data_IF_262528548965
#
_entry.id   IF_262528548965
#
_cell.length_a   1.000
_cell.length_b   1.000
_cell.length_c   1.000
_cell.angle_alpha   90.00
_cell.angle_beta   90.00
_cell.angle_gamma   90.00
#
_symmetry.space_group_name_H-M   'P 1'
#
loop_
_entity.id
_entity.type
_entity.pdbx_description
1 polymer ?
#
# COMPACT_ATOMS: atom_id res chain seq x y z
N UNK A 1 -66.07 27.05 33.00
CA UNK A 1 -65.62 25.50 33.00
C UNK A 1 -64.51 25.75 31.74
N UNK A 2 -63.03 25.33 33.18
CA UNK A 2 -62.46 23.87 33.26
C UNK A 2 -61.96 23.68 32.03
N UNK A 3 -60.87 23.52 31.64
CA UNK A 3 -59.41 22.85 32.07
C UNK A 3 -58.11 23.43 31.48
N UNK A 4 -57.07 23.04 32.78
CA UNK A 4 -55.71 23.55 32.63
C UNK A 4 -54.68 22.99 31.64
N UNK A 5 -53.64 23.74 31.69
CA UNK A 5 -52.81 22.56 32.06
C UNK A 5 -50.95 23.60 32.54
N UNK A 6 -50.70 22.99 33.33
CA UNK A 6 -48.80 23.65 33.78
C UNK A 6 -48.10 23.31 33.33
N UNK A 7 -46.71 24.22 33.50
CA UNK A 7 -45.53 23.98 33.33
C UNK A 7 -44.81 23.49 32.19
N UNK A 8 -44.01 24.71 31.63
CA UNK A 8 -42.56 24.08 30.58
C UNK A 8 -41.75 25.03 31.43
N UNK A 9 -40.18 24.58 31.33
CA UNK A 9 -39.09 25.15 31.24
C UNK A 9 -38.43 26.16 32.78
N UNK A 10 -37.34 26.13 32.81
CA UNK A 10 -35.84 25.82 32.39
C UNK A 10 -35.04 25.21 33.02
N UNK A 11 -33.88 24.50 32.66
CA UNK A 11 -32.32 24.18 32.97
C UNK A 11 -31.48 25.24 32.92
N UNK A 12 -30.72 25.53 34.24
CA UNK A 12 -29.32 25.60 34.55
C UNK A 12 -28.65 24.86 35.76
N UNK A 13 -27.61 24.48 36.01
CA UNK A 13 -26.45 25.32 36.35
C UNK A 13 -25.27 25.00 35.90
N UNK A 14 -24.14 25.88 35.28
CA UNK A 14 -22.70 26.46 35.46
C UNK A 14 -21.76 25.17 35.24
N UNK A 15 -21.04 25.68 34.54
CA UNK A 15 -19.37 25.12 34.47
C UNK A 15 -18.80 24.85 35.42
N UNK A 16 -17.88 24.57 35.91
CA UNK A 16 -16.83 23.97 36.66
C UNK A 16 -15.84 23.24 36.27
N UNK A 17 -14.24 23.31 36.00
CA UNK A 17 -12.99 23.13 35.52
C UNK A 17 -12.88 21.94 35.96
N UNK A 18 -12.59 20.66 35.02
CA UNK A 18 -11.47 19.73 34.99
C UNK A 18 -10.22 19.96 34.57
N UNK A 19 -9.55 20.82 35.39
CA UNK A 19 -7.53 20.53 35.31
C UNK A 19 -7.62 19.45 35.99
N UNK A 20 -6.80 18.06 35.26
CA UNK A 20 -6.27 17.68 36.11
C UNK A 20 -4.98 17.05 35.59
N UNK A 21 -3.71 17.72 36.29
CA UNK A 21 -2.45 17.61 35.42
C UNK A 21 -2.23 16.52 35.31
N UNK A 22 -0.91 16.75 33.51
CA UNK A 22 -0.50 15.45 33.43
C UNK A 22 1.00 15.90 34.18
N UNK A 23 1.17 14.66 34.97
CA UNK A 23 2.73 14.60 35.92
C UNK A 23 3.28 14.08 34.57
N UNK A 24 4.80 14.50 34.26
CA UNK A 24 5.84 13.55 33.30
C UNK A 24 6.35 12.36 33.83
N UNK A 25 5.70 11.56 34.01
CA UNK A 25 5.94 10.37 34.23
C UNK A 25 7.00 9.57 33.48
N UNK A 26 8.13 9.13 33.49
CA UNK A 26 9.35 7.85 33.20
C UNK A 26 8.48 6.87 33.64
N UNK A 27 7.59 6.14 32.74
CA UNK A 27 7.50 5.08 32.67
C UNK A 27 7.27 4.38 31.47
N UNK A 28 7.44 2.73 31.49
CA UNK A 28 7.83 2.01 30.20
C UNK A 28 7.28 2.19 29.24
N UNK A 29 7.99 2.46 28.01
CA UNK A 29 7.10 2.75 26.50
C UNK A 29 5.53 2.52 26.75
N UNK A 30 5.15 3.76 26.54
CA UNK A 30 3.94 3.94 26.04
C UNK A 30 3.38 3.94 24.88
N UNK A 31 3.05 3.31 23.76
CA UNK A 31 3.34 2.63 22.48
C UNK A 31 2.79 3.90 21.77
N UNK A 32 3.12 5.23 21.45
CA UNK A 32 2.78 6.22 20.48
C UNK A 32 1.31 5.95 19.87
N UNK A 33 0.22 6.72 20.25
CA UNK A 33 -1.02 6.04 19.66
C UNK A 33 -1.35 6.41 18.12
N UNK A 34 -0.21 7.45 17.79
CA UNK A 34 -0.61 8.37 16.37
C UNK A 34 1.22 8.84 15.98
N UNK A 35 1.70 9.03 16.23
CA UNK A 35 2.62 9.67 15.33
C UNK A 35 2.56 9.43 13.51
N UNK A 36 2.14 10.44 12.81
CA UNK A 36 1.91 10.23 11.54
C UNK A 36 0.65 9.62 11.27
N UNK A 37 -0.42 10.56 11.83
CA UNK A 37 -1.76 10.59 10.97
C UNK A 37 -1.44 10.89 9.78
N UNK A 38 -2.08 9.92 8.88
CA UNK A 38 -2.06 10.25 7.42
C UNK A 38 -2.24 12.22 7.27
N UNK A 39 -1.70 12.68 6.25
CA UNK A 39 -1.85 14.20 6.32
C UNK A 39 -3.01 14.18 5.67
N UNK A 40 -3.38 15.83 6.19
CA UNK A 40 -4.57 16.64 5.19
C UNK A 40 -3.93 16.44 3.82
N UNK A 41 -5.03 17.08 3.00
CA UNK A 41 -4.60 17.44 1.99
C UNK A 41 -5.21 18.45 0.96
N UNK A 42 -4.61 19.05 0.25
CA UNK A 42 -5.24 20.19 -0.23
C UNK A 42 -6.24 19.63 -1.22
N UNK A 43 -6.33 18.33 -1.55
CA UNK A 43 -7.28 17.87 -2.89
C UNK A 43 -8.69 16.96 -1.96
N UNK A 44 -9.43 17.72 -2.29
CA UNK A 44 -10.91 17.08 -1.53
C UNK A 44 -11.00 15.05 -2.03
N UNK A 45 -10.48 14.74 -2.93
CA UNK A 45 -10.45 13.15 -3.53
C UNK A 45 -9.84 12.72 -2.11
N UNK A 46 -8.31 12.61 -2.31
CA UNK A 46 -7.08 12.66 -1.68
C UNK A 46 -7.94 12.54 -0.04
N UNK A 47 -8.64 13.46 0.38
CA UNK A 47 -9.05 13.75 1.78
C UNK A 47 -10.06 12.56 1.75
N UNK A 48 -11.36 12.43 0.95
CA UNK A 48 -12.21 11.25 0.80
C UNK A 48 -11.62 9.67 0.87
N UNK A 49 -10.18 9.55 0.36
CA UNK A 49 -9.73 8.36 0.99
C UNK A 49 -8.74 7.81 1.80
N UNK A 50 -8.30 9.38 2.32
CA UNK A 50 -7.99 9.18 3.98
C UNK A 50 -9.25 8.92 4.84
N UNK A 51 -10.05 9.38 5.15
CA UNK A 51 -11.60 9.21 5.49
C UNK A 51 -11.70 7.71 5.50
N UNK A 52 -12.08 6.87 4.45
CA UNK A 52 -11.98 5.74 3.81
C UNK A 52 -10.34 5.04 4.77
N UNK A 53 -9.63 5.61 4.07
CA UNK A 53 -8.85 4.26 5.06
C UNK A 53 -8.55 4.41 6.25
N UNK A 54 -9.38 5.65 7.29
CA UNK A 54 -9.61 5.68 8.97
C UNK A 54 -10.50 4.67 9.21
N UNK A 55 -11.12 4.41 8.58
CA UNK A 55 -12.49 3.57 8.48
C UNK A 55 -11.97 1.94 8.49
N UNK A 56 -11.15 1.76 7.38
CA UNK A 56 -11.17 0.87 6.53
C UNK A 56 -9.76 -0.41 7.61
N UNK A 57 -8.72 0.58 8.40
CA UNK A 57 -7.66 0.73 9.37
C UNK A 57 -8.33 -0.43 10.10
N UNK A 58 -9.79 0.29 10.90
CA UNK A 58 -10.19 0.23 12.26
C UNK A 58 -11.11 -1.38 12.10
N UNK A 59 -11.77 -1.57 10.39
CA UNK A 59 -12.20 -2.70 10.25
C UNK A 59 -11.04 -3.79 10.10
N UNK A 60 -9.78 -3.84 9.91
CA UNK A 60 -8.84 -4.74 9.10
C UNK A 60 -7.87 -5.26 11.06
N UNK A 61 -8.15 -4.16 11.76
CA UNK A 61 -7.62 -4.37 13.06
C UNK A 61 -8.70 -5.57 13.46
N UNK A 62 -10.26 -5.22 13.81
CA UNK A 62 -11.14 -5.84 14.90
C UNK A 62 -10.95 -6.97 14.53
N UNK A 63 -10.93 -7.25 12.74
CA UNK A 63 -11.32 -8.28 12.11
C UNK A 63 -10.23 -8.53 10.73
N UNK A 64 -9.01 -9.01 10.96
CA UNK A 64 -8.03 -8.90 9.81
C UNK A 64 -8.53 -10.54 8.65
N UNK A 65 -9.10 -11.69 9.18
CA UNK A 65 -9.48 -12.20 8.36
C UNK A 65 -11.06 -12.29 7.85
N UNK A 66 -11.88 -11.42 8.55
CA UNK A 66 -13.05 -10.92 7.99
C UNK A 66 -12.75 -9.90 6.40
N UNK A 67 -11.66 -9.06 7.03
CA UNK A 67 -11.23 -7.90 6.19
C UNK A 67 -10.78 -8.36 5.00
N UNK A 68 -9.91 -9.06 4.92
CA UNK A 68 -8.82 -9.54 3.91
C UNK A 68 -9.83 -10.84 3.26
N UNK A 69 -10.66 -11.39 4.17
CA UNK A 69 -10.79 -13.01 3.58
C UNK A 69 -11.90 -13.40 2.20
N UNK A 70 -11.96 -14.58 1.87
CA UNK A 70 -12.89 -14.94 0.74
C UNK A 70 -14.15 -14.56 1.00
N UNK A 71 -14.86 -14.69 2.30
CA UNK A 71 -16.00 -14.61 2.62
C UNK A 71 -16.82 -13.04 1.62
N UNK A 72 -16.28 -12.25 1.27
CA UNK A 72 -16.71 -10.90 0.26
C UNK A 72 -17.96 -11.10 -0.37
N UNK A 73 -19.18 -10.17 -0.54
CA UNK A 73 -20.05 -10.26 -1.19
C UNK A 73 -19.72 -10.63 -2.69
N UNK A 74 -20.93 -10.91 -3.70
CA UNK A 74 -20.78 -11.00 -4.70
C UNK A 74 -20.79 -12.09 -5.27
N UNK A 75 -21.15 -12.43 -6.82
CA UNK A 75 -21.09 -13.61 -7.53
C UNK A 75 -20.07 -13.74 -8.11
N UNK A 76 -19.62 -15.02 -7.31
CA UNK A 76 -18.61 -16.21 -8.05
C UNK A 76 -18.61 -16.14 -10.22
N UNK A 77 -17.24 -15.84 -10.35
CA UNK A 77 -17.08 -15.70 -11.87
C UNK A 77 -16.80 -17.39 -12.04
N UNK A 78 -17.65 -17.64 -13.02
CA UNK A 78 -17.71 -18.86 -13.72
C UNK A 78 -15.78 -19.05 -14.52
N UNK A 79 -14.94 -18.48 -13.71
CA UNK A 79 -13.89 -19.02 -14.07
C UNK A 79 -13.17 -20.24 -13.19
N UNK A 80 -11.74 -20.95 -13.85
CA UNK A 80 -11.31 -22.27 -13.49
C UNK A 80 -10.50 -21.32 -12.30
N UNK A 81 -10.22 -22.46 -11.43
CA UNK A 81 -9.15 -22.02 -10.34
C UNK A 81 -7.70 -21.26 -11.26
N UNK A 82 -6.84 -21.90 -12.34
CA UNK A 82 -6.29 -21.59 -13.16
C UNK A 82 -6.89 -20.56 -14.19
N UNK A 83 -7.43 -20.27 -14.27
CA UNK A 83 -7.92 -18.58 -14.68
C UNK A 83 -8.07 -17.78 -13.92
N UNK A 84 -8.62 -18.01 -12.28
CA UNK A 84 -7.97 -17.04 -11.42
C UNK A 84 -6.93 -16.83 -11.05
N UNK A 85 -5.98 -18.00 -11.15
CA UNK A 85 -4.65 -17.29 -11.11
C UNK A 85 -3.75 -16.83 -11.96
N UNK A 86 -4.09 -16.86 -13.40
CA UNK A 86 -4.01 -16.14 -14.27
C UNK A 86 -4.10 -15.00 -14.34
N UNK A 87 -5.26 -14.66 -14.16
CA UNK A 87 -5.58 -12.91 -14.09
C UNK A 87 -5.59 -12.62 -12.70
N UNK A 88 -5.18 -12.99 -11.62
CA UNK A 88 -4.14 -12.65 -10.78
C UNK A 88 -2.64 -12.21 -10.59
N UNK A 89 -2.07 -12.94 -11.50
CA UNK A 89 -0.76 -12.88 -11.99
C UNK A 89 -0.88 -11.76 -13.14
N UNK A 90 -1.59 -11.49 -14.36
CA UNK A 90 -1.74 -10.83 -14.85
C UNK A 90 -1.76 -9.54 -14.84
N UNK A 91 -2.69 -8.98 -13.67
CA UNK A 91 -2.79 -8.11 -12.97
C UNK A 91 -1.94 -7.75 -11.48
N UNK A 92 -0.94 -8.62 -11.52
CA UNK A 92 0.34 -8.11 -10.31
C UNK A 92 0.89 -7.20 -10.97
N UNK A 93 0.54 -5.87 -9.61
CA UNK A 93 1.26 -4.65 -9.78
C UNK A 93 2.33 -4.50 -8.71
N UNK A 94 3.88 -4.48 -9.04
CA UNK A 94 4.97 -4.22 -8.31
C UNK A 94 4.55 -3.23 -7.21
N UNK A 95 5.41 -3.08 -5.79
CA UNK A 95 5.24 -2.29 -5.49
C UNK A 95 5.93 -0.39 -5.80
N UNK A 96 5.72 0.50 -5.55
CA UNK A 96 6.01 1.45 -6.25
C UNK A 96 7.36 1.84 -6.27
N UNK A 97 7.90 1.85 -5.16
CA UNK A 97 9.89 1.60 -5.20
C UNK A 97 10.09 0.42 -6.62
N UNK A 98 9.76 -0.56 -6.85
CA UNK A 98 9.88 -0.84 -7.69
C UNK A 98 9.54 -1.19 -8.96
N UNK A 99 8.61 -0.11 -9.59
CA UNK A 99 8.04 0.56 -11.13
C UNK A 99 9.16 1.36 -11.37
N UNK A 100 10.04 1.83 -10.52
CA UNK A 100 11.69 2.79 -11.09
C UNK A 100 12.44 1.69 -11.83
N UNK A 101 13.57 3.12 -12.75
CA UNK A 101 14.15 2.39 -13.55
C UNK A 101 15.42 2.31 -12.37
N UNK A 102 15.57 3.22 -11.82
CA UNK A 102 16.50 3.33 -10.56
C UNK A 102 16.17 2.30 -9.67
N UNK A 103 15.28 1.15 -9.50
CA UNK A 103 15.02 0.29 -8.53
C UNK A 103 15.86 -1.17 -9.28
N UNK A 104 16.00 -0.96 -10.42
CA UNK A 104 16.53 -1.99 -11.31
C UNK A 104 17.74 -2.06 -11.07
N UNK A 105 18.34 -0.74 -10.99
CA UNK A 105 19.89 -0.25 -11.21
C UNK A 105 20.48 -0.56 -9.91
N UNK A 106 19.77 0.13 -8.79
CA UNK A 106 19.66 -0.23 -7.36
C UNK A 106 19.96 -2.19 -6.76
N UNK A 107 19.16 -2.53 -7.41
CA UNK A 107 19.06 -4.26 -6.98
C UNK A 107 20.10 -4.57 -7.21
N UNK A 108 20.42 -4.53 -9.13
CA UNK A 108 21.74 -4.84 -9.65
C UNK A 108 22.75 -4.63 -8.89
N UNK A 109 22.87 -3.56 -8.43
CA UNK A 109 24.49 -2.63 -8.24
C UNK A 109 24.42 -3.18 -6.42
N UNK A 110 23.67 -3.85 -5.70
CA UNK A 110 23.43 -4.23 -4.57
C UNK A 110 23.40 -6.13 -4.45
N UNK A 111 23.52 -6.53 -5.50
CA UNK A 111 22.93 -7.98 -5.83
C UNK A 111 22.12 -8.72 -5.50
N UNK A 112 20.84 -7.88 -5.48
CA UNK A 112 19.21 -7.86 -4.75
C UNK A 112 18.84 -8.57 -5.81
N UNK A 113 18.12 -9.84 -5.34
CA UNK A 113 17.51 -10.55 -6.63
C UNK A 113 16.21 -11.06 -6.22
N UNK A 114 15.18 -11.01 -6.98
CA UNK A 114 14.01 -11.24 -6.75
C UNK A 114 13.13 -11.96 -7.65
N UNK A 115 12.78 -13.30 -7.16
CA UNK A 115 12.04 -14.27 -7.72
C UNK A 115 10.71 -13.48 -8.09
N UNK A 116 9.81 -13.75 -9.48
CA UNK A 116 8.66 -13.70 -9.61
C UNK A 116 7.77 -14.19 -8.24
N UNK A 117 6.73 -13.30 -8.16
CA UNK A 117 5.48 -13.82 -7.22
C UNK A 117 5.05 -15.16 -7.94
N UNK A 118 4.77 -15.98 -6.80
CA UNK A 118 4.14 -17.35 -7.01
C UNK A 118 2.79 -17.79 -6.42
N UNK A 119 1.63 -17.49 -7.32
CA UNK A 119 0.58 -17.26 -6.44
C UNK A 119 -0.15 -18.52 -6.12
N UNK A 120 -0.29 -18.79 -4.95
CA UNK A 120 -1.07 -19.99 -4.07
C UNK A 120 -2.09 -20.37 -4.38
N UNK A 121 -2.70 -19.16 -4.32
CA UNK A 121 -4.53 -18.73 -4.49
C UNK A 121 -5.19 -18.19 -5.46
N UNK A 122 -6.43 -17.24 -5.57
CA UNK A 122 -7.07 -16.82 -6.45
C UNK A 122 -8.41 -16.87 -5.94
N UNK A 123 -8.72 -16.02 -5.89
CA UNK A 123 -10.52 -15.97 -6.24
C UNK A 123 -10.99 -14.77 -6.66
N UNK A 124 -11.93 -15.09 -7.22
CA UNK A 124 -12.70 -13.43 -8.35
C UNK A 124 -14.01 -13.33 -7.62
N UNK A 125 -14.55 -12.37 -7.27
CA UNK A 125 -16.02 -12.19 -7.34
C UNK A 125 -16.53 -10.45 -7.74
N UNK A 126 -17.37 -10.90 -8.54
CA UNK A 126 -18.42 -10.04 -9.51
C UNK A 126 -19.26 -9.16 -8.08
N UNK A 127 -19.13 -7.73 -7.88
CA UNK A 127 -20.04 -7.35 -7.09
C UNK A 127 -21.54 -6.58 -7.93
N UNK A 128 -21.04 -6.08 -9.50
CA UNK A 128 -21.54 -5.71 -10.34
C UNK A 128 -21.28 -5.78 -12.27
N UNK A 129 -22.01 -6.40 -12.77
CA UNK A 129 -21.37 -6.25 -14.12
C UNK A 129 -21.48 -7.34 -14.86
N UNK A 130 -20.54 -8.09 -15.64
CA UNK A 130 -20.80 -9.37 -16.17
C UNK A 130 -18.98 -10.37 -15.98
N UNK A 131 -19.27 -11.61 -15.83
CA UNK A 131 -18.00 -11.84 -16.60
C UNK A 131 -18.43 -13.08 -17.30
N UNK A 132 -19.03 -13.16 -18.30
CA UNK A 132 -19.43 -13.95 -19.77
C UNK A 132 -18.25 -14.10 -20.39
N UNK A 133 -17.77 -15.37 -20.72
CA UNK A 133 -16.60 -15.54 -21.98
C UNK A 133 -15.15 -15.34 -20.85
N UNK A 134 -15.41 -15.38 -19.88
CA UNK A 134 -13.90 -15.47 -19.12
C UNK A 134 -13.33 -14.02 -19.04
N UNK A 135 -13.98 -12.89 -19.55
CA UNK A 135 -13.23 -11.55 -19.51
C UNK A 135 -14.71 -11.05 -18.41
N UNK A 136 -13.70 -10.15 -17.55
CA UNK A 136 -14.34 -9.30 -16.17
C UNK A 136 -14.86 -8.31 -16.89
N UNK A 137 -15.69 -7.36 -16.85
CA UNK A 137 -16.92 -5.68 -17.27
C UNK A 137 -17.32 -5.69 -15.72
N UNK A 138 -17.43 -4.73 -15.10
CA UNK A 138 -17.99 -4.27 -14.02
C UNK A 138 -16.98 -4.28 -12.86
N UNK A 139 -17.54 -3.84 -11.47
CA UNK A 139 -16.96 -3.66 -10.34
C UNK A 139 -16.92 -5.21 -9.94
N UNK A 140 -15.41 -6.08 -9.32
CA UNK A 140 -15.42 -7.07 -9.21
C UNK A 140 -13.93 -6.84 -7.91
N UNK A 141 -14.21 -7.92 -6.69
CA UNK A 141 -13.23 -8.06 -5.65
C UNK A 141 -11.99 -9.79 -6.16
N UNK A 142 -11.21 -8.91 -5.96
CA UNK A 142 -9.67 -9.95 -6.23
C UNK A 142 -9.37 -10.18 -5.32
N UNK A 143 -9.23 -11.46 -4.29
CA UNK A 143 -8.87 -11.97 -3.08
C UNK A 143 -7.43 -12.95 -3.85
N UNK A 144 -6.23 -12.68 -3.53
CA UNK A 144 -4.94 -12.98 -3.88
C UNK A 144 -3.86 -13.45 -3.19
N UNK A 145 -3.33 -14.74 -2.79
CA UNK A 145 -1.99 -14.74 -1.92
C UNK A 145 -1.15 -15.13 -2.82
N UNK A 146 0.27 -14.77 -2.81
CA UNK A 146 1.73 -15.12 -3.25
C UNK A 146 2.41 -14.65 -1.95
N UNK A 147 3.73 -15.80 -2.77
CA UNK A 147 5.29 -15.88 -2.17
C UNK A 147 6.02 -14.86 -3.10
N UNK A 148 7.04 -14.58 -2.45
CA UNK A 148 8.28 -13.75 -3.57
C UNK A 148 9.77 -14.13 -2.33
N UNK A 149 10.46 -14.66 -2.87
CA UNK A 149 11.97 -14.76 -2.20
C UNK A 149 12.53 -13.86 -3.16
N UNK A 150 13.18 -12.79 -2.07
CA UNK A 150 14.14 -11.36 -2.34
C UNK A 150 15.29 -11.96 -2.02
N UNK A 151 16.54 -12.54 -2.46
CA UNK A 151 17.88 -12.52 -1.94
C UNK A 151 18.46 -11.24 -1.66
N UNK A 152 18.44 -10.98 -0.35
CA UNK A 152 19.68 -9.62 0.04
C UNK A 152 20.59 -9.64 0.20
N UNK A 153 21.48 -8.88 -0.83
CA UNK A 153 22.75 -8.96 -0.69
C UNK A 153 23.74 -7.90 0.61
N UNK A 154 22.84 -7.58 1.32
CA UNK A 154 22.99 -6.66 2.42
C UNK A 154 24.21 -7.50 3.44
N UNK A 155 24.10 -8.62 3.51
CA UNK A 155 24.80 -9.63 4.67
C UNK A 155 25.89 -10.38 3.74
N UNK A 156 26.91 -9.39 3.93
CA UNK A 156 28.18 -9.92 4.39
C UNK A 156 28.95 -11.41 3.27
N UNK A 157 29.24 -11.18 2.47
CA UNK A 157 30.20 -11.77 1.63
C UNK A 157 31.54 -11.90 2.32
N UNK A 158 31.74 -12.13 3.37
CA UNK A 158 33.07 -11.90 4.46
C UNK A 158 33.51 -13.33 4.74
N UNK A 159 32.33 -14.90 4.58
CA UNK A 159 33.08 -16.06 4.80
C UNK A 159 32.02 -17.12 3.98
N UNK A 160 31.56 -16.38 2.63
CA UNK A 160 31.50 -18.01 1.57
C UNK A 160 30.22 -18.95 1.88
N UNK A 161 29.70 -18.87 2.69
CA UNK A 161 29.13 -19.85 2.80
C UNK A 161 27.41 -19.57 3.40
N UNK A 162 26.76 -18.34 3.77
CA UNK A 162 25.46 -17.85 3.70
C UNK A 162 24.82 -17.19 3.28
N UNK A 163 24.04 -17.81 2.29
CA UNK A 163 23.33 -16.62 1.39
C UNK A 163 21.73 -16.42 2.01
N UNK A 164 21.71 -14.83 2.58
CA UNK A 164 20.53 -14.54 3.14
C UNK A 164 19.61 -13.88 2.51
N UNK A 165 18.12 -14.51 2.75
CA UNK A 165 16.82 -14.27 1.50
C UNK A 165 15.76 -13.44 2.69
N UNK A 166 15.01 -12.96 1.93
CA UNK A 166 13.54 -12.43 2.62
C UNK A 166 12.41 -13.55 1.94
N UNK A 167 11.85 -13.70 2.70
CA UNK A 167 10.37 -14.42 2.20
C UNK A 167 9.34 -13.05 2.68
N UNK A 168 9.09 -12.98 1.31
CA UNK A 168 7.17 -11.68 1.13
C UNK A 168 6.79 -12.87 0.99
N UNK A 169 5.52 -12.52 1.93
CA UNK A 169 4.42 -13.50 2.07
C UNK A 169 3.16 -12.60 1.80
N UNK A 170 2.45 -12.59 0.91
CA UNK A 170 1.56 -11.47 0.36
C UNK A 170 -0.07 -11.79 0.49
N UNK A 171 -0.92 -11.42 1.28
CA UNK A 171 -2.31 -11.58 0.80
C UNK A 171 -2.81 -10.25 0.48
N UNK A 172 -3.52 -10.03 -0.70
CA UNK A 172 -4.25 -9.40 -1.54
C UNK A 172 -5.52 -9.25 -1.27
N UNK A 173 -6.52 -8.43 -1.12
CA UNK A 173 -7.71 -8.01 -1.40
C UNK A 173 -7.97 -6.61 -2.67
N UNK A 174 -8.16 -6.67 -3.48
CA UNK A 174 -8.70 -5.57 -4.58
C UNK A 174 -10.07 -5.47 -4.67
N UNK A 175 -10.60 -4.46 -5.37
CA UNK A 175 -11.70 -4.01 -5.22
C UNK A 175 -11.81 -2.86 -6.25
N UNK A 176 -11.88 -3.42 -7.91
CA UNK A 176 -11.88 -2.24 -8.89
C UNK A 176 -12.74 -2.43 -9.51
N UNK A 177 -13.02 -1.05 -10.78
CA UNK A 177 -13.82 -1.03 -11.87
C UNK A 177 -13.08 -1.92 -12.88
N UNK A 178 -13.54 -3.08 -13.62
CA UNK A 178 -12.61 -3.84 -15.01
C UNK A 178 -13.18 -3.66 -16.16
N UNK A 179 -12.63 -3.51 -17.26
CA UNK A 179 -13.13 -3.46 -18.33
C UNK A 179 -12.14 -4.34 -19.13
N UNK A 180 -12.97 -5.57 -19.72
CA UNK A 180 -12.17 -6.93 -20.23
C UNK A 180 -11.20 -7.06 -19.35
N UNK A 181 -10.94 -7.45 -18.13
CA UNK A 181 -10.09 -7.59 -17.53
C UNK A 181 -8.64 -6.81 -17.57
N UNK A 182 -9.28 -5.76 -17.59
CA UNK A 182 -8.26 -4.55 -17.12
C UNK A 182 -8.87 -3.12 -15.98
N UNK A 183 -7.75 -3.09 -15.06
CA UNK A 183 -8.54 -2.21 -14.38
C UNK A 183 -8.93 -0.70 -15.32
N UNK A 184 -10.00 -0.41 -15.08
CA UNK A 184 -10.83 0.70 -15.73
C UNK A 184 -11.16 2.18 -14.98
N UNK A 185 -11.46 1.94 -13.49
CA UNK A 185 -11.92 2.92 -12.78
C UNK A 185 -10.96 2.99 -11.30
N UNK A 186 -12.25 3.11 -10.50
CA UNK A 186 -11.75 3.52 -9.39
C UNK A 186 -11.68 2.09 -8.83
N UNK A 187 -10.18 2.01 -7.57
CA UNK A 187 -9.43 0.61 -7.26
C UNK A 187 -9.62 1.54 -6.03
N UNK A 188 -9.56 0.27 -5.13
CA UNK A 188 -9.26 0.18 -3.42
C UNK A 188 -8.68 -1.44 -3.44
N UNK A 189 -7.28 -1.29 -3.02
CA UNK A 189 -6.02 -2.46 -2.93
C UNK A 189 -5.68 -2.42 -1.08
N UNK A 190 -5.64 -3.33 -1.01
CA UNK A 190 -5.47 -3.88 0.60
C UNK A 190 -4.46 -4.69 0.54
N UNK A 191 -3.56 -4.57 1.06
CA UNK A 191 -2.15 -5.88 1.20
C UNK A 191 -1.38 -6.02 2.79
N UNK A 192 -1.58 -7.42 2.98
CA UNK A 192 -0.74 -7.52 4.01
C UNK A 192 0.44 -8.40 3.83
N UNK A 193 1.49 -7.59 4.09
CA UNK A 193 2.97 -8.19 3.78
C UNK A 193 3.35 -8.82 5.12
N UNK A 194 3.56 -9.96 5.16
CA UNK A 194 4.58 -10.75 6.22
C UNK A 194 5.88 -10.93 5.79
N UNK A 195 6.59 -10.51 5.95
CA UNK A 195 8.05 -10.44 5.92
C UNK A 195 9.25 -11.46 6.68
N UNK A 196 9.78 -12.64 6.84
CA UNK A 196 10.42 -13.46 7.10
C UNK A 196 11.80 -13.42 6.75
N UNK A 197 12.96 -13.73 7.76
CA UNK A 197 14.16 -14.08 7.01
C UNK A 197 13.96 -15.16 7.11
N UNK A 198 15.27 -16.15 5.79
CA UNK A 198 15.66 -17.02 5.46
C UNK A 198 16.57 -17.50 5.41
N UNK A 199 17.88 -17.97 5.13
CA UNK A 199 19.05 -18.91 5.28
C UNK A 199 19.43 -20.37 4.34
N UNK A 200 19.88 -20.20 3.39
CA UNK A 200 20.06 -21.28 2.26
C UNK A 200 21.21 -22.07 3.29
N UNK A 201 20.69 -23.32 3.63
CA UNK A 201 22.20 -24.44 3.97
C UNK A 201 22.01 -25.71 3.38
N UNK A 202 22.78 -26.01 2.90
CA UNK A 202 22.89 -27.65 2.01
C UNK A 202 21.72 -27.66 0.85
N UNK A 203 21.47 -26.28 0.20
CA UNK A 203 20.52 -26.50 -0.77
C UNK A 203 19.20 -25.93 -0.34
N UNK A 204 18.63 -26.24 0.59
CA UNK A 204 17.59 -26.19 1.67
C UNK A 204 17.42 -24.22 2.49
N UNK A 205 15.98 -23.97 1.73
CA UNK A 205 15.81 -22.70 2.46
C UNK A 205 15.40 -23.07 3.77
N UNK A 206 15.88 -22.54 4.47
CA UNK A 206 15.73 -22.62 6.01
C UNK A 206 15.18 -21.23 6.96
N UNK A 207 13.68 -21.22 7.42
CA UNK A 207 13.95 -20.05 7.99
C UNK A 207 14.91 -19.51 9.24
N UNK A 208 14.69 -18.26 9.58
CA UNK A 208 15.83 -18.05 10.55
C UNK A 208 14.96 -17.85 11.33
N UNK A 209 15.95 -19.21 12.66
CA UNK A 209 15.44 -19.40 14.18
C UNK A 209 15.49 -18.11 14.86
N UNK A 210 14.59 -17.89 15.11
CA UNK A 210 13.70 -16.66 16.15
C UNK A 210 13.66 -15.10 15.64
N UNK A 211 13.68 -15.02 14.38
CA UNK A 211 13.28 -14.11 13.61
C UNK A 211 12.01 -13.80 13.73
N UNK A 212 11.29 -12.45 14.05
CA UNK A 212 10.12 -12.15 14.54
C UNK A 212 9.70 -11.96 12.61
N UNK A 213 8.76 -12.37 12.41
CA UNK A 213 7.87 -12.06 11.15
C UNK A 213 7.23 -10.57 11.30
N UNK A 214 7.63 -10.14 10.28
CA UNK A 214 7.04 -8.60 10.51
C UNK A 214 5.61 -8.31 9.51
N UNK A 215 4.72 -7.47 9.97
CA UNK A 215 3.93 -7.16 9.37
C UNK A 215 3.56 -5.81 8.91
N UNK A 216 3.56 -5.59 7.58
CA UNK A 216 2.90 -4.45 7.06
C UNK A 216 1.74 -4.36 5.83
N UNK A 217 1.06 -3.32 6.78
CA UNK A 217 -0.42 -3.47 5.80
C UNK A 217 -0.13 -2.02 4.76
N UNK A 218 -0.96 -2.24 3.94
CA UNK A 218 -0.43 -1.45 2.35
C UNK A 218 -2.35 -1.16 2.49
N UNK A 219 -3.10 -0.18 1.97
CA UNK A 219 -4.01 0.62 1.57
C UNK A 219 -3.88 1.54 0.32
N UNK A 220 -3.94 1.05 -0.58
CA UNK A 220 -3.82 2.06 -2.11
C UNK A 220 -5.26 2.21 -2.57
N UNK A 221 -5.61 3.23 -2.46
CA UNK A 221 -6.77 3.85 -3.43
C UNK A 221 -6.58 4.98 -4.54
N UNK A 222 -7.41 4.25 -6.02
CA UNK A 222 -7.28 5.66 -6.41
C UNK A 222 -7.65 4.68 -7.81
N UNK A 223 -8.03 5.89 -8.82
CA UNK A 223 -8.48 5.84 -10.15
C UNK A 223 -7.47 4.51 -11.19
N UNK A 224 -7.63 3.76 -12.20
CA UNK A 224 -6.92 3.54 -13.17
C UNK A 224 -7.86 3.46 -14.61
N UNK A 225 -6.70 3.02 -15.59
CA UNK A 225 -7.00 3.19 -16.65
C UNK A 225 -6.11 2.38 -17.61
N UNK A 226 -6.93 0.80 -18.24
CA UNK A 226 -5.90 0.39 -18.81
C UNK A 226 -4.84 -0.37 -18.04
N UNK A 227 -5.06 -0.84 -16.67
CA UNK A 227 -4.56 -1.25 -15.65
C UNK A 227 -2.99 0.03 -15.49
N UNK A 228 -3.14 0.99 -15.89
CA UNK A 228 -2.62 2.35 -15.68
C UNK A 228 -2.85 3.10 -14.63
N UNK A 229 -2.24 3.30 -13.51
CA UNK A 229 -2.79 4.27 -12.30
C UNK A 229 -3.24 6.04 -13.50
N UNK A 230 -4.03 6.01 -12.90
CA UNK A 230 -4.25 7.61 -13.65
C UNK A 230 -5.04 8.43 -12.72
N UNK A 231 -5.03 9.38 -12.60
CA UNK A 231 -5.96 10.36 -12.13
C UNK A 231 -5.28 10.41 -9.98
N UNK A 232 -6.27 10.88 -9.56
CA UNK A 232 -6.02 11.11 -7.74
C UNK A 232 -6.00 9.81 -7.57
N UNK A 233 -4.82 9.60 -6.50
CA UNK A 233 -4.78 8.55 -5.77
C UNK A 233 -3.62 8.53 -4.65
N UNK A 234 -3.60 7.55 -3.55
CA UNK A 234 -3.48 7.60 -2.23
C UNK A 234 -3.11 6.11 -1.53
N UNK A 235 -1.73 6.03 -1.03
CA UNK A 235 -1.39 4.69 -0.82
C UNK A 235 -0.90 5.12 1.06
N UNK A 236 -1.72 4.36 1.64
CA UNK A 236 -1.24 4.52 2.84
C UNK A 236 -0.09 2.86 3.41
N UNK A 237 0.68 3.35 4.07
CA UNK A 237 1.89 1.84 4.37
C UNK A 237 2.07 2.08 6.30
N UNK A 238 1.37 1.44 7.02
CA UNK A 238 1.70 1.15 8.32
C UNK A 238 2.42 -0.06 8.50
N UNK A 239 2.99 -0.21 9.90
CA UNK A 239 4.39 -1.45 10.33
C UNK A 239 3.12 -1.89 11.32
N UNK A 240 3.24 -3.44 11.36
CA UNK A 240 2.46 -3.61 12.87
C UNK A 240 3.64 -3.52 13.88
N UNK A 241 3.08 -3.39 15.08
CA UNK A 241 3.43 -3.37 16.21
C UNK A 241 5.51 -4.25 16.42
N UNK A 242 5.48 -5.26 16.01
CA UNK A 242 7.02 -5.90 15.75
C UNK A 242 7.44 -5.42 15.26
N UNK A 243 7.57 -4.09 14.20
CA UNK A 243 8.63 -4.06 13.03
C UNK A 243 9.33 -2.86 14.00
N UNK A 244 10.57 -2.94 13.41
CA UNK A 244 11.64 -1.84 14.04
C UNK A 244 11.34 -0.31 13.91
N UNK A 245 10.00 -0.38 12.81
CA UNK A 245 9.47 0.86 12.33
C UNK A 245 8.11 1.36 12.40
N UNK A 246 7.31 0.27 13.72
CA UNK A 246 5.93 0.59 14.16
C UNK A 246 5.68 1.94 14.26
N UNK A 247 6.36 2.89 14.23
CA UNK A 247 5.62 4.48 14.51
C UNK A 247 6.26 5.38 13.12
N UNK A 248 6.10 4.66 12.26
CA UNK A 248 6.70 5.23 10.54
C UNK A 248 5.52 5.13 10.19
N UNK A 249 4.47 5.86 10.00
CA UNK A 249 3.70 5.94 9.04
C UNK A 249 4.16 6.59 7.42
N UNK A 250 4.04 5.66 6.46
CA UNK A 250 4.29 6.54 5.12
C UNK A 250 3.27 7.09 4.41
N UNK A 251 2.53 7.84 3.75
CA UNK A 251 1.59 8.09 2.62
C UNK A 251 2.21 8.40 1.42
N UNK A 252 1.58 8.31 0.32
CA UNK A 252 2.20 8.33 -0.69
C UNK A 252 1.21 8.35 -1.69
N UNK A 253 0.91 9.80 -1.93
CA UNK A 253 -0.52 10.76 -2.63
C UNK A 253 0.37 10.10 -4.14
N UNK A 254 -0.98 10.85 -5.19
CA UNK A 254 -0.97 10.65 -6.67
C UNK A 254 -1.69 11.70 -7.37
N UNK A 255 -0.97 12.53 -8.02
CA UNK A 255 -2.01 13.66 -8.35
C UNK A 255 -1.33 13.92 -9.84
N UNK A 256 -2.54 14.08 -10.64
CA UNK A 256 -2.51 14.44 -12.11
C UNK A 256 -1.66 15.56 -12.30
N UNK A 257 -0.95 15.60 -13.15
CA UNK A 257 -0.45 16.96 -13.81
C UNK A 257 -0.23 16.74 -14.85
N UNK A 258 -1.30 16.43 -15.88
CA UNK A 258 -1.12 16.80 -17.03
C UNK A 258 -1.73 15.62 -17.85
N UNK A 259 -1.86 15.01 -18.77
CA UNK A 259 -2.54 13.86 -20.18
C UNK A 259 -2.05 12.77 -19.47
N UNK A 260 -0.81 12.78 -19.23
CA UNK A 260 -0.04 11.31 -19.10
C UNK A 260 0.90 11.61 -17.86
N UNK A 261 0.78 12.67 -16.94
CA UNK A 261 1.86 12.84 -15.75
C UNK A 261 1.28 12.36 -14.69
N UNK A 262 2.20 12.29 -13.57
CA UNK A 262 1.85 11.77 -12.38
C UNK A 262 2.60 12.36 -11.43
N UNK A 263 2.14 12.65 -10.47
CA UNK A 263 2.92 13.63 -9.38
C UNK A 263 2.82 12.95 -8.13
N UNK A 264 3.93 12.17 -7.85
CA UNK A 264 3.68 11.25 -6.54
C UNK A 264 4.71 12.60 -5.09
N UNK A 265 3.52 12.42 -4.21
CA UNK A 265 4.42 13.33 -3.28
C UNK A 265 4.23 12.04 -1.65
N UNK A 266 5.87 11.68 -1.16
CA UNK A 266 5.88 11.30 -0.11
C UNK A 266 5.70 11.95 1.09
N UNK A 267 4.71 11.08 1.81
CA UNK A 267 4.74 11.91 3.69
C UNK A 267 5.29 10.64 4.70
N UNK A 268 6.65 10.78 4.88
CA UNK A 268 7.46 9.85 5.88
C UNK A 268 6.85 10.64 7.41
N UNK A 269 6.38 9.94 8.51
CA UNK A 269 6.35 9.92 9.70
C UNK A 269 6.03 11.66 9.92
N UNK A 270 5.13 12.60 9.34
CA UNK A 270 4.73 13.42 9.97
C UNK A 270 5.58 14.53 9.26
N UNK A 271 6.73 14.32 8.67
CA UNK A 271 7.54 15.37 7.90
C UNK A 271 7.11 15.96 7.03
N UNK A 272 7.31 17.50 6.44
CA UNK A 272 7.01 18.06 5.13
C UNK A 272 7.10 16.77 3.75
N UNK A 273 5.94 16.84 3.00
CA UNK A 273 6.46 15.84 1.64
C UNK A 273 8.08 15.82 0.84
N UNK A 274 8.64 15.12 1.16
CA UNK A 274 9.56 14.29 -0.19
C UNK A 274 8.51 14.40 -1.45
N UNK A 275 8.68 15.29 -2.09
CA UNK A 275 7.90 15.78 -3.45
C UNK A 275 8.82 14.73 -4.37
N UNK A 276 7.73 13.08 -4.79
CA UNK A 276 8.81 12.27 -6.07
C UNK A 276 8.20 12.45 -7.16
N UNK A 277 8.83 12.56 -8.53
CA UNK A 277 7.90 13.87 -9.76
C UNK A 277 8.26 11.98 -10.55
N UNK A 278 6.83 11.67 -10.91
CA UNK A 278 7.34 10.40 -11.60
C UNK A 278 6.33 10.16 -12.92
N UNK A 279 6.39 10.77 -14.09
CA UNK A 279 5.55 10.28 -15.42
C UNK A 279 5.54 8.78 -15.40
N UNK A 280 4.22 8.77 -15.59
CA UNK A 280 4.14 7.14 -16.32
C UNK A 280 3.96 7.47 -17.82
N UNK A 281 4.83 7.15 -18.09
CA UNK A 281 5.03 6.83 -19.72
C UNK A 281 4.63 5.42 -20.46
N UNK A 282 4.30 5.24 -21.46
CA UNK A 282 3.66 4.36 -22.53
C UNK A 282 4.30 3.00 -21.79
N UNK A 283 5.68 3.27 -21.74
CA UNK A 283 6.48 2.21 -21.50
C UNK A 283 6.25 1.48 -20.13
N UNK A 284 5.33 1.85 -19.29
CA UNK A 284 4.63 1.42 -18.05
C UNK A 284 5.94 1.87 -16.55
N UNK A 285 6.94 2.36 -17.14
CA UNK A 285 8.06 2.92 -15.61
C UNK A 285 7.75 3.83 -15.69
N UNK A 286 8.47 4.64 -14.19
CA UNK A 286 8.36 5.88 -13.48
C UNK A 286 10.08 6.69 -13.66
N UNK A 287 9.27 7.58 -14.41
CA UNK A 287 10.01 8.78 -14.95
C UNK A 287 10.70 10.31 -14.46
N UNK A 288 11.66 10.91 -13.64
CA UNK A 288 12.14 11.77 -13.07
C UNK A 288 12.55 11.64 -11.86
N UNK A 289 12.98 12.59 -11.33
CA UNK A 289 13.73 12.96 -9.80
C UNK A 289 13.01 11.87 -8.95
N UNK A 290 14.01 10.96 -8.48
CA UNK A 290 13.42 9.97 -7.13
C UNK A 290 14.40 10.72 -5.74
N UNK A 291 13.38 10.32 -4.59
CA UNK A 291 13.83 10.96 -3.53
C UNK A 291 13.97 9.34 -2.81
N UNK A 292 14.76 8.65 -1.98
CA UNK A 292 14.62 8.04 -1.36
C UNK A 292 14.98 8.19 0.28
N UNK A 293 14.25 8.07 0.93
CA UNK A 293 14.70 7.84 2.49
C UNK A 293 15.92 9.00 3.24
N UNK A 294 14.85 10.70 2.72
CA UNK A 294 15.10 11.56 3.46
C UNK A 294 16.60 12.18 3.36
N UNK A 295 16.99 12.17 2.16
CA UNK A 295 18.75 13.13 1.72
C UNK A 295 19.36 12.75 1.03
N UNK A 296 19.17 11.44 -0.42
CA UNK A 296 20.01 11.75 -1.41
C UNK A 296 19.43 11.09 -2.60
N UNK A 297 19.52 12.39 -3.03
CA UNK A 297 18.86 12.32 -4.67
C UNK A 297 20.37 11.35 -5.53
N UNK A 298 19.72 10.58 -6.29
CA UNK A 298 20.68 9.40 -6.51
C UNK A 298 20.18 9.69 -8.30
N UNK A 299 19.62 9.41 -9.27
CA UNK A 299 18.79 9.47 -10.44
C UNK A 299 18.44 10.49 -11.24
N UNK A 300 18.27 11.34 -11.77
CA UNK A 300 16.77 11.33 -12.82
C UNK A 300 16.61 10.39 -13.97
N UNK A 301 15.31 10.03 -14.41
CA UNK A 301 15.44 9.74 -15.63
C UNK A 301 14.09 10.35 -16.43
N UNK A 302 14.53 10.33 -17.87
CA UNK A 302 13.75 10.30 -18.63
C UNK A 302 13.63 9.83 -20.07
N UNK A 303 12.24 9.54 -20.32
CA UNK A 303 11.95 8.11 -21.42
C UNK A 303 12.99 7.02 -21.20
N UNK A 304 13.31 6.67 -19.96
CA UNK A 304 13.96 5.09 -19.48
C UNK A 304 15.73 5.76 -19.48
N UNK A 305 16.04 6.62 -19.71
CA UNK A 305 17.29 7.02 -19.66
C UNK A 305 17.82 7.86 -18.49
N UNK A 306 18.73 7.73 -18.07
CA UNK A 306 19.43 8.21 -16.55
C UNK A 306 20.01 9.45 -17.25
N UNK A 307 19.45 11.17 -16.93
CA UNK A 307 19.94 11.88 -17.22
C UNK A 307 20.88 13.00 -16.40
N UNK A 308 21.10 14.05 -16.80
CA UNK A 308 21.71 15.21 -15.82
C UNK A 308 20.66 15.67 -14.89
N UNK A 309 20.34 16.24 -13.85
CA UNK A 309 19.03 16.76 -12.66
C UNK A 309 18.80 17.93 -13.23
N UNK A 310 19.92 18.47 -13.90
CA UNK A 310 19.29 19.75 -15.04
C UNK A 310 18.55 19.72 -16.19
N UNK A 311 18.53 18.90 -16.71
CA UNK A 311 18.02 18.27 -17.89
C UNK A 311 16.43 17.35 -17.63
N UNK A 312 16.59 17.30 -16.34
CA UNK A 312 15.07 16.65 -15.75
C UNK A 312 14.20 17.07 -15.92
N UNK A 313 12.62 17.13 -16.69
CA UNK A 313 11.88 17.64 -17.09
C UNK A 313 11.63 19.07 -17.60
N UNK A 314 12.64 19.14 -18.46
CA UNK A 314 12.78 20.18 -19.22
C UNK A 314 12.40 20.35 -20.86
N UNK A 315 10.99 19.87 -20.85
CA UNK A 315 10.31 20.88 -22.11
C UNK A 315 9.69 21.65 -22.27
#
# INVERSE_FOLDING_TARGET
MRHNILTLAVLLPLAGAVLVACEPGMGPFQPSPFAGFPPNFADAKLNAYRAQYLSDISQLEADPTAFMGRNQPGITCAMSAEAQKAFAEASYMPPLNERSPTWEKVTSANDYQKSPPIFDQATVKLLEGDCTGGAINGRASVHARYNRLDRSGFVAAQQGEYVSFQILAVELRETCDYLQSRRAGNCARYQVLTLSGATMFEGKLLPDQGGVAHKIFVFDYGAYADDRERGVGVAFQTYGDSHPFAGQNTTLARLPDGADLIRYEEYAGGEPPSVIYSRLLPDYLLHGPLYWGGGIEMSCYDHGKEVMRVDCGSE
#
